data_IF_739979215369
#
_entry.id   IF_739979215369
#
_cell.length_a   1.000
_cell.length_b   1.000
_cell.length_c   1.000
_cell.angle_alpha   90.00
_cell.angle_beta   90.00
_cell.angle_gamma   90.00
#
_symmetry.space_group_name_H-M   'P 1'
#
loop_
_entity.id
_entity.type
_entity.pdbx_description
1 polymer ?
#
# COMPACT_ATOMS: atom_id res chain seq x y z
N UNK A 1 -33.94 -2.70 -0.28
CA UNK A 1 -33.61 -3.41 1.01
C UNK A 1 -32.76 -4.55 0.89
N UNK A 2 -31.46 -3.99 0.48
CA UNK A 2 -30.72 -5.58 0.79
C UNK A 2 -30.29 -6.02 2.17
N UNK A 3 -31.09 -7.06 2.34
CA UNK A 3 -31.29 -7.23 4.03
C UNK A 3 -29.18 -8.00 3.86
N UNK A 4 -28.88 -7.56 4.94
CA UNK A 4 -27.49 -7.86 5.71
C UNK A 4 -28.16 -8.87 6.50
N UNK A 5 -27.60 -10.52 6.67
CA UNK A 5 -27.59 -11.11 7.68
C UNK A 5 -26.84 -11.22 8.16
N UNK A 6 -27.19 -11.18 9.50
CA UNK A 6 -26.22 -11.35 10.58
C UNK A 6 -26.14 -13.14 10.40
N UNK A 7 -24.43 -13.70 10.50
CA UNK A 7 -24.44 -15.04 10.89
C UNK A 7 -22.79 -15.11 11.54
N UNK A 8 -22.95 -16.21 12.01
CA UNK A 8 -21.66 -16.61 12.92
C UNK A 8 -21.11 -17.40 12.36
N UNK A 9 -19.13 -17.11 12.08
CA UNK A 9 -19.03 -17.49 11.23
C UNK A 9 -16.98 -17.89 12.75
N UNK A 10 -16.90 -19.51 12.48
CA UNK A 10 -15.64 -19.76 13.48
C UNK A 10 -14.19 -18.93 12.71
N UNK A 11 -13.90 -18.00 13.53
CA UNK A 11 -12.46 -17.48 13.28
C UNK A 11 -11.58 -18.39 12.29
N UNK A 12 -10.94 -19.14 12.35
CA UNK A 12 -10.52 -20.03 11.41
C UNK A 12 -10.93 -20.30 10.30
N UNK A 13 -12.28 -19.80 10.14
CA UNK A 13 -13.08 -20.00 8.45
C UNK A 13 -13.07 -18.90 7.39
N UNK A 14 -12.31 -17.70 8.36
CA UNK A 14 -12.11 -16.53 8.29
C UNK A 14 -10.74 -16.12 7.23
N UNK A 15 -11.18 -15.92 6.31
CA UNK A 15 -9.64 -15.62 5.09
C UNK A 15 -9.77 -14.06 5.14
N UNK A 16 -8.36 -13.18 4.46
CA UNK A 16 -8.17 -12.64 4.26
C UNK A 16 -8.62 -12.02 2.68
N UNK A 17 -9.81 -11.38 1.94
CA UNK A 17 -10.03 -11.11 1.17
C UNK A 17 -9.04 -10.82 -0.18
N UNK A 18 -8.47 -11.30 -0.69
CA UNK A 18 -7.65 -11.09 -1.85
C UNK A 18 -7.96 -9.49 -2.85
N UNK A 19 -9.29 -9.39 -3.11
CA UNK A 19 -9.98 -8.28 -3.16
C UNK A 19 -9.59 -6.45 -2.10
N UNK A 20 -9.52 -7.07 -0.80
CA UNK A 20 -9.08 -6.05 -0.03
C UNK A 20 -8.23 -5.08 0.07
N UNK A 21 -8.64 -4.07 -0.36
CA UNK A 21 -7.89 -2.97 -0.59
C UNK A 21 -6.77 -2.64 0.00
N UNK A 22 -6.74 -2.66 1.50
CA UNK A 22 -5.86 -2.98 2.36
C UNK A 22 -5.72 -4.08 3.16
N UNK A 23 -3.87 -4.34 3.04
CA UNK A 23 -3.09 -5.77 3.14
C UNK A 23 -2.19 -5.14 4.65
N UNK A 24 -1.73 -4.02 4.58
CA UNK A 24 -0.93 -3.43 5.42
C UNK A 24 -1.37 -2.72 7.09
N UNK A 25 -1.15 -3.24 8.01
CA UNK A 25 -1.85 -2.89 9.61
C UNK A 25 -0.43 -2.55 10.33
N UNK A 26 -0.56 -1.52 11.22
CA UNK A 26 0.52 -1.42 12.14
C UNK A 26 0.37 -3.34 13.13
N UNK A 27 1.20 -3.63 13.89
CA UNK A 27 1.58 -4.54 14.34
C UNK A 27 0.94 -4.03 16.37
N UNK A 28 1.23 -2.38 15.73
CA UNK A 28 1.46 -1.97 17.33
C UNK A 28 -0.37 -1.43 17.36
N UNK A 29 -1.24 -0.76 16.50
CA UNK A 29 -2.28 -0.92 16.43
C UNK A 29 -3.25 -2.19 16.70
N UNK A 30 -2.46 -3.63 15.95
CA UNK A 30 -3.43 -4.67 16.46
C UNK A 30 -3.44 -5.11 17.42
N UNK A 31 -2.15 -4.67 18.58
CA UNK A 31 -2.04 -4.90 19.81
C UNK A 31 -2.96 -4.51 20.73
N UNK A 32 -3.23 -2.93 20.22
CA UNK A 32 -3.91 -2.25 20.99
C UNK A 32 -5.32 -2.55 20.86
N UNK A 33 -5.65 -2.80 19.88
CA UNK A 33 -7.04 -3.22 19.29
C UNK A 33 -7.66 -4.76 19.85
N UNK A 34 -6.14 -5.53 19.92
CA UNK A 34 -6.26 -6.59 20.94
C UNK A 34 -6.76 -6.67 22.57
N UNK A 35 -6.25 -5.47 23.01
CA UNK A 35 -6.41 -4.83 24.67
C UNK A 35 -7.51 -4.67 24.61
N UNK A 36 -7.84 -4.17 23.50
CA UNK A 36 -9.32 -3.13 23.89
C UNK A 36 -10.67 -4.29 23.82
N UNK A 37 -10.48 -5.38 22.81
CA UNK A 37 -10.97 -6.26 22.65
C UNK A 37 -11.43 -7.21 23.74
N UNK A 38 -10.23 -7.47 24.81
CA UNK A 38 -10.39 -8.34 25.67
C UNK A 38 -10.77 -7.51 27.07
N UNK A 39 -10.62 -6.48 27.04
CA UNK A 39 -11.10 -5.86 28.22
C UNK A 39 -12.83 -5.78 27.68
N UNK A 40 -13.55 -5.92 26.62
CA UNK A 40 -14.75 -6.23 26.44
C UNK A 40 -15.01 -7.44 26.24
N UNK A 41 -14.75 -8.19 27.23
CA UNK A 41 -15.10 -9.53 27.15
C UNK A 41 -14.79 -10.79 26.03
N UNK A 42 -14.04 -9.89 24.76
CA UNK A 42 -13.93 -10.54 23.62
C UNK A 42 -14.64 -10.38 22.42
N UNK A 43 -15.66 -9.29 22.88
CA UNK A 43 -17.05 -8.88 21.81
C UNK A 43 -16.40 -7.73 20.87
N UNK A 44 -16.81 -7.87 19.83
CA UNK A 44 -16.63 -6.93 18.85
C UNK A 44 -17.82 -5.77 18.67
N UNK A 45 -17.71 -4.84 18.69
CA UNK A 45 -18.49 -3.38 18.78
C UNK A 45 -18.85 -3.48 17.52
N UNK A 46 -18.37 -4.31 16.59
CA UNK A 46 -19.17 -3.90 15.07
C UNK A 46 -18.48 -5.36 14.08
N UNK A 47 -19.38 -5.54 13.83
CA UNK A 47 -19.30 -7.50 13.31
C UNK A 47 -18.58 -6.86 11.85
N UNK A 48 -17.79 -8.23 11.48
CA UNK A 48 -17.12 -7.80 10.06
C UNK A 48 -17.96 -8.22 8.73
N UNK A 49 -17.68 -7.38 8.51
CA UNK A 49 -18.64 -7.93 6.96
C UNK A 49 -17.70 -8.90 6.11
N UNK A 50 -18.37 -9.59 5.92
CA UNK A 50 -17.87 -10.96 4.80
C UNK A 50 -18.42 -10.94 3.52
N UNK A 51 -17.67 -11.82 2.58
CA UNK A 51 -18.27 -12.52 1.50
C UNK A 51 -18.33 -14.24 1.28
N UNK A 52 -18.65 -15.00 0.55
CA UNK A 52 -18.49 -16.48 0.40
C UNK A 52 -16.87 -16.07 -0.19
N UNK A 53 -16.48 -17.34 0.44
CA UNK A 53 -15.08 -17.41 -0.16
C UNK A 53 -14.85 -18.58 -1.43
N UNK A 54 -13.88 -18.85 -2.28
CA UNK A 54 -14.15 -19.55 -2.96
C UNK A 54 -13.99 -21.13 -2.54
N UNK A 55 -13.46 -21.52 -1.70
CA UNK A 55 -13.78 -23.05 -0.68
C UNK A 55 -14.89 -22.98 0.11
N UNK A 56 -16.04 -23.95 -0.14
CA UNK A 56 -17.00 -24.12 0.67
C UNK A 56 -17.00 -24.16 2.58
N UNK A 57 -17.49 -23.36 3.07
CA UNK A 57 -18.20 -23.27 4.36
C UNK A 57 -16.49 -21.88 4.93
N UNK A 58 -15.81 -22.10 3.96
CA UNK A 58 -14.82 -20.39 3.99
C UNK A 58 -15.42 -18.67 4.07
N UNK A 59 -14.96 -17.98 4.28
CA UNK A 59 -15.47 -16.62 4.02
C UNK A 59 -14.10 -15.59 4.10
N UNK A 60 -14.74 -14.66 2.90
CA UNK A 60 -13.47 -13.42 3.09
C UNK A 60 -14.09 -12.35 3.51
N UNK A 61 -13.17 -12.08 4.93
CA UNK A 61 -13.41 -11.13 4.92
C UNK A 61 -13.31 -9.49 4.59
N UNK A 62 -13.82 -8.72 3.72
CA UNK A 62 -14.25 -7.31 2.90
C UNK A 62 -13.74 -6.83 3.62
N UNK A 63 -14.19 -6.57 5.15
CA UNK A 63 -14.19 -5.42 5.91
C UNK A 63 -14.13 -5.84 7.67
N UNK A 64 -13.25 -5.07 7.97
CA UNK A 64 -12.94 -5.81 9.55
C UNK A 64 -11.74 -6.35 9.57
N UNK A 65 -10.53 -5.85 8.90
CA UNK A 65 -9.21 -6.99 8.70
C UNK A 65 -8.46 -6.66 10.53
N UNK A 66 -8.35 -5.29 10.83
CA UNK A 66 -7.62 -5.40 11.91
C UNK A 66 -8.14 -6.04 12.77
N UNK A 67 -9.65 -6.06 13.18
CA UNK A 67 -10.11 -6.78 13.79
C UNK A 67 -10.41 -8.42 13.59
N UNK A 68 -10.25 -8.50 12.79
CA UNK A 68 -9.76 -10.21 11.97
C UNK A 68 -8.36 -10.39 12.99
N UNK A 69 -7.33 -9.60 12.15
CA UNK A 69 -6.35 -9.96 12.70
C UNK A 69 -5.78 -9.59 14.17
N UNK A 70 -6.50 -8.85 15.48
CA UNK A 70 -6.51 -8.55 16.54
C UNK A 70 -7.19 -10.17 17.31
N UNK A 71 -7.99 -10.79 16.68
CA UNK A 71 -8.61 -11.95 17.35
C UNK A 71 -7.57 -13.02 16.86
N UNK A 72 -6.81 -13.03 16.03
CA UNK A 72 -5.75 -14.24 15.39
C UNK A 72 -4.79 -14.32 16.40
N UNK A 73 -4.52 -12.76 16.43
CA UNK A 73 -3.55 -12.83 18.29
C UNK A 73 -3.91 -13.27 19.25
N UNK A 74 -5.19 -13.12 19.89
CA UNK A 74 -5.95 -13.29 20.85
C UNK A 74 -5.92 -14.72 21.03
N UNK A 75 -6.07 -15.81 19.89
CA UNK A 75 -5.99 -17.27 19.83
C UNK A 75 -4.65 -17.87 19.71
N UNK A 76 -3.66 -16.80 18.84
CA UNK A 76 -2.37 -17.28 19.00
C UNK A 76 -1.63 -17.48 20.61
N UNK A 77 -2.28 -16.37 21.10
CA UNK A 77 -1.62 -16.21 22.77
C UNK A 77 -2.61 -16.95 23.68
N UNK A 78 -3.46 -17.66 23.18
CA UNK A 78 -4.33 -19.13 23.75
C UNK A 78 -5.23 -18.50 24.47
N UNK A 79 -6.15 -17.15 24.67
CA UNK A 79 -6.89 -16.40 25.61
C UNK A 79 -8.32 -16.53 25.01
N UNK A 80 -8.28 -17.35 23.06
CA UNK A 80 -9.71 -17.44 22.81
C UNK A 80 -9.21 -18.40 22.14
N UNK A 81 -10.54 -19.63 22.01
CA UNK A 81 -10.26 -20.73 20.91
C UNK A 81 -10.38 -20.53 19.41
N UNK A 82 -9.10 -21.21 18.23
CA UNK A 82 -9.05 -21.11 17.22
C UNK A 82 -10.30 -21.28 16.23
N UNK A 83 -10.98 -21.61 17.16
CA UNK A 83 -12.68 -21.47 16.61
C UNK A 83 -13.79 -20.62 17.02
N UNK A 84 -13.02 -20.09 17.45
CA UNK A 84 -14.20 -18.78 18.21
C UNK A 84 -15.00 -18.11 17.67
N UNK A 85 -15.87 -18.11 18.07
CA UNK A 85 -17.35 -17.77 17.36
C UNK A 85 -17.32 -16.14 17.17
N UNK A 86 -17.32 -16.04 15.83
CA UNK A 86 -17.56 -14.21 15.58
C UNK A 86 -18.52 -13.95 14.70
N UNK A 87 -19.23 -12.43 15.16
CA UNK A 87 -20.55 -12.29 14.14
C UNK A 87 -20.18 -11.45 12.77
N UNK A 88 -21.01 -12.13 12.20
CA UNK A 88 -20.39 -11.52 10.85
C UNK A 88 -21.49 -10.78 9.96
N UNK A 89 -21.37 -9.95 9.20
CA UNK A 89 -22.42 -9.55 8.10
C UNK A 89 -22.22 -9.61 6.57
N UNK A 90 -23.14 -10.79 6.04
CA UNK A 90 -22.45 -11.33 4.95
C UNK A 90 -22.99 -10.27 3.78
N UNK A 91 -22.54 -10.13 2.99
CA UNK A 91 -23.00 -9.58 1.78
C UNK A 91 -22.38 -10.10 0.38
N UNK A 92 -23.13 -9.53 -0.66
CA UNK A 92 -22.17 -9.83 -1.90
C UNK A 92 -21.43 -9.66 -2.20
N UNK A 93 -20.72 -10.44 -3.18
CA UNK A 93 -18.86 -9.46 -3.79
C UNK A 93 -18.85 -8.39 -4.71
N UNK A 94 -19.66 -8.13 -5.16
CA UNK A 94 -19.75 -6.83 -5.93
C UNK A 94 -19.51 -5.31 -5.17
N UNK A 95 -19.84 -5.67 -3.93
CA UNK A 95 -20.38 -4.46 -2.94
C UNK A 95 -18.89 -4.41 -2.02
N UNK A 96 -17.98 -5.77 -2.15
CA UNK A 96 -17.24 -5.48 -1.19
C UNK A 96 -15.87 -4.54 -1.47
N UNK A 97 -15.75 -3.94 -2.94
CA UNK A 97 -14.45 -2.46 -3.28
C UNK A 97 -15.01 -1.54 -2.30
N UNK A 98 -16.61 -1.42 -2.67
CA UNK A 98 -16.88 -0.12 -2.07
C UNK A 98 -17.10 -0.36 -0.36
N UNK A 99 -17.38 -1.41 0.14
CA UNK A 99 -17.44 -1.09 1.59
C UNK A 99 -16.04 -1.43 2.09
N UNK A 100 -15.36 -2.04 1.58
CA UNK A 100 -13.83 -1.76 2.07
C UNK A 100 -13.15 -0.20 1.76
N UNK A 101 -13.40 0.02 0.93
CA UNK A 101 -13.45 1.80 0.66
C UNK A 101 -14.19 2.61 1.48
N UNK A 102 -14.77 2.68 2.06
CA UNK A 102 -16.16 3.48 2.76
C UNK A 102 -15.58 3.03 4.81
N UNK A 103 -14.94 2.13 4.17
CA UNK A 103 -14.38 1.88 6.17
C UNK A 103 -12.64 2.35 6.46
N UNK A 104 -11.77 2.64 4.89
CA UNK A 104 -10.65 2.86 5.57
C UNK A 104 -11.02 4.72 4.95
N UNK A 105 -11.59 5.40 5.23
CA UNK A 105 -11.99 6.87 5.16
C UNK A 105 -11.73 7.29 7.18
N UNK A 106 -11.38 6.31 8.01
CA UNK A 106 -11.17 6.66 9.41
C UNK A 106 -10.18 6.53 9.58
N UNK A 107 -8.71 5.80 8.55
CA UNK A 107 -7.91 5.50 8.97
C UNK A 107 -6.85 5.23 7.67
N UNK A 108 -5.37 6.45 7.68
CA UNK A 108 -4.95 6.28 6.16
C UNK A 108 -4.20 4.58 6.03
N UNK A 109 -4.25 5.02 4.64
CA UNK A 109 -4.40 3.65 4.10
C UNK A 109 -2.67 3.06 3.83
N UNK A 110 -2.04 2.43 4.19
CA UNK A 110 -0.46 1.86 3.95
C UNK A 110 0.18 2.81 2.71
N UNK A 111 0.76 3.40 2.73
CA UNK A 111 1.04 3.81 1.37
C UNK A 111 1.52 2.80 -0.16
N UNK A 112 2.07 1.40 0.23
CA UNK A 112 2.08 0.59 -0.30
C UNK A 112 0.88 -0.13 -1.02
N UNK A 113 -0.29 -0.01 0.11
CA UNK A 113 -1.66 -0.59 -0.35
C UNK A 113 -2.06 0.38 -1.46
N UNK A 114 -2.04 1.58 -0.78
CA UNK A 114 -3.13 2.68 -2.10
C UNK A 114 -2.44 2.25 -3.58
N UNK A 115 -0.50 1.97 -3.55
CA UNK A 115 -0.30 1.90 -4.55
C UNK A 115 -0.81 0.70 -5.63
N UNK A 116 -0.90 -0.44 -4.59
CA UNK A 116 -1.34 -1.74 -5.53
C UNK A 116 -3.41 -1.28 -6.04
N UNK A 117 -3.78 -0.45 -5.04
CA UNK A 117 -5.19 -0.42 -5.42
C UNK A 117 -5.20 0.78 -6.56
N UNK A 118 -4.36 1.51 -6.83
CA UNK A 118 -4.20 2.56 -7.61
C UNK A 118 -3.22 1.56 -8.88
N UNK A 119 -2.74 0.95 -8.72
CA UNK A 119 -2.06 0.21 -9.97
C UNK A 119 -3.31 -0.19 -10.80
N UNK A 120 -3.85 -1.16 -9.98
CA UNK A 120 -5.12 -2.65 -10.38
C UNK A 120 -5.89 -1.28 -10.77
N UNK A 121 -6.50 -0.01 -10.73
CA UNK A 121 -7.64 0.79 -11.70
C UNK A 121 -7.09 1.52 -12.94
N UNK A 122 -5.63 1.64 -12.78
CA UNK A 122 -4.89 2.25 -13.94
C UNK A 122 -4.24 1.23 -15.09
N UNK A 123 -4.35 -0.03 -14.70
CA UNK A 123 -4.35 -1.24 -15.64
C UNK A 123 -5.53 -1.58 -16.12
N UNK A 124 -6.77 -1.60 -15.30
CA UNK A 124 -8.11 -1.28 -15.70
C UNK A 124 -8.69 -0.24 -16.75
N UNK A 125 -7.62 0.70 -17.03
CA UNK A 125 -8.24 2.00 -17.84
C UNK A 125 -8.36 3.17 -17.34
N UNK A 126 -8.59 3.30 -15.98
CA UNK A 126 -9.27 4.00 -15.30
C UNK A 126 -7.96 5.56 -15.26
N UNK A 127 -8.84 6.75 -15.55
CA UNK A 127 -7.96 7.72 -15.52
C UNK A 127 -7.59 8.63 -14.11
N UNK A 128 -6.16 8.63 -14.40
CA UNK A 128 -5.75 9.44 -12.60
C UNK A 128 -6.71 10.15 -11.72
N UNK A 129 -7.36 11.08 -12.59
CA UNK A 129 -8.88 11.96 -11.85
C UNK A 129 -9.86 11.11 -11.40
N UNK A 130 -9.73 10.05 -12.28
CA UNK A 130 -11.09 8.99 -11.53
C UNK A 130 -10.56 8.55 -10.41
N UNK A 131 -9.59 8.31 -10.27
CA UNK A 131 -8.66 7.19 -8.87
C UNK A 131 -8.75 8.66 -7.94
N UNK A 132 -8.56 9.42 -8.39
CA UNK A 132 -8.08 10.07 -7.20
C UNK A 132 -9.42 11.01 -6.41
N UNK A 133 -10.51 10.93 -7.42
CA UNK A 133 -11.73 11.04 -7.16
C UNK A 133 -12.31 9.73 -6.20
N UNK A 134 -12.20 8.57 -6.45
CA UNK A 134 -12.53 8.11 -5.51
C UNK A 134 -12.07 7.37 -4.27
N UNK A 135 -11.11 7.83 -4.06
CA UNK A 135 -9.87 7.84 -3.17
C UNK A 135 -9.90 9.06 -2.00
N UNK A 136 -10.77 9.81 -2.52
CA UNK A 136 -10.34 11.24 -1.84
C UNK A 136 -8.79 11.87 -1.79
N UNK A 137 -8.61 11.89 -2.93
CA UNK A 137 -6.86 12.29 -2.48
C UNK A 137 -6.76 12.90 -4.10
N UNK A 138 -5.78 13.95 -4.16
CA UNK A 138 -5.11 14.33 -5.06
C UNK A 138 -4.85 13.85 -6.29
N UNK A 139 -4.69 14.15 -7.40
CA UNK A 139 -4.21 13.52 -8.76
C UNK A 139 -2.61 13.34 -8.46
N UNK A 140 -1.54 14.62 -7.25
CA UNK A 140 -0.73 14.24 -7.73
C UNK A 140 0.45 13.01 -6.55
N UNK A 141 -0.63 13.04 -5.78
CA UNK A 141 -0.25 11.69 -4.50
C UNK A 141 -0.60 10.39 -5.22
N UNK A 142 -1.81 10.74 -6.61
CA UNK A 142 -2.16 9.35 -7.11
C UNK A 142 -0.86 9.10 -8.15
N UNK A 143 -0.34 9.87 -8.90
CA UNK A 143 0.93 9.89 -9.53
C UNK A 143 2.14 9.40 -9.00
N UNK A 144 2.38 9.58 -7.46
CA UNK A 144 3.56 9.77 -6.90
C UNK A 144 3.03 8.55 -6.34
N UNK A 145 2.05 7.72 -6.16
CA UNK A 145 1.64 6.31 -6.02
C UNK A 145 2.42 5.30 -6.89
N UNK A 146 1.58 4.97 -7.85
CA UNK A 146 1.68 4.49 -9.31
C UNK A 146 3.54 5.01 -9.75
N UNK A 147 4.55 5.64 -9.16
CA UNK A 147 5.58 6.08 -9.74
C UNK A 147 6.57 4.32 -8.33
N UNK A 148 5.69 4.03 -7.26
CA UNK A 148 6.14 2.75 -6.92
C UNK A 148 6.26 1.42 -7.93
N UNK A 149 5.60 1.48 -9.18
CA UNK A 149 5.75 0.58 -10.08
C UNK A 149 7.18 0.65 -10.67
N UNK A 150 7.78 1.29 -10.37
CA UNK A 150 9.27 1.44 -10.54
C UNK A 150 10.24 0.81 -9.70
N UNK A 151 9.73 0.36 -8.30
CA UNK A 151 10.73 -0.01 -7.33
C UNK A 151 10.17 -1.61 -7.53
N UNK A 152 11.87 -2.53 -6.88
CA UNK A 152 12.07 -3.47 -6.93
C UNK A 152 10.99 -4.15 -6.18
N UNK A 153 10.02 -5.80 -6.38
CA UNK A 153 9.21 -5.90 -5.42
C UNK A 153 10.08 -6.43 -4.28
N UNK A 154 11.37 -6.64 -3.89
CA UNK A 154 11.63 -6.57 -2.79
C UNK A 154 11.70 -5.55 -1.57
N UNK A 155 11.93 -4.22 -2.64
CA UNK A 155 11.87 -3.39 -1.48
C UNK A 155 11.15 -2.74 -0.99
N UNK A 156 9.60 -3.29 -1.80
CA UNK A 156 8.34 -2.90 -1.85
C UNK A 156 7.99 -3.99 -0.19
N UNK A 157 8.70 -4.87 -0.17
CA UNK A 157 8.28 -5.70 0.53
C UNK A 157 8.55 -5.38 2.32
N UNK A 158 10.44 -4.68 1.89
CA UNK A 158 11.06 -4.23 2.88
C UNK A 158 10.32 -3.09 3.60
N UNK A 159 9.63 -2.46 3.12
CA UNK A 159 9.15 -1.15 3.10
C UNK A 159 7.84 -1.44 4.30
N UNK A 160 7.06 -2.94 3.44
CA UNK A 160 5.58 -3.23 3.91
C UNK A 160 6.15 -3.76 5.74
N UNK A 161 7.19 -4.11 5.32
CA UNK A 161 8.09 -4.55 6.83
C UNK A 161 8.51 -3.96 7.93
N UNK A 162 8.21 -2.51 7.51
CA UNK A 162 9.00 -1.00 8.19
C UNK A 162 10.29 -1.65 8.20
N UNK A 163 10.77 -1.66 7.90
CA UNK A 163 12.76 -2.22 7.29
C UNK A 163 12.98 -0.86 6.46
N UNK A 164 12.68 -0.19 6.18
CA UNK A 164 12.74 0.47 5.13
C UNK A 164 11.52 1.90 5.19
N UNK A 165 12.03 3.60 5.03
CA UNK A 165 11.16 4.33 5.32
C UNK A 165 10.72 4.81 3.93
N UNK A 166 9.53 5.27 3.99
CA UNK A 166 8.44 5.77 2.33
C UNK A 166 9.98 6.76 1.36
N UNK A 167 10.53 7.46 2.33
CA UNK A 167 11.46 8.82 1.78
C UNK A 167 12.44 7.72 1.32
N UNK A 168 13.06 6.76 1.65
CA UNK A 168 14.33 5.99 1.32
C UNK A 168 13.71 5.30 -0.20
N UNK A 169 12.00 4.44 0.14
CA UNK A 169 11.53 3.50 -0.89
C UNK A 169 11.25 4.40 -1.93
N UNK A 170 10.61 6.03 -1.80
CA UNK A 170 10.52 6.73 -2.53
C UNK A 170 11.87 7.21 -3.82
N UNK A 171 13.22 7.28 -3.06
CA UNK A 171 14.47 7.31 -3.83
C UNK A 171 14.80 6.85 -5.27
N UNK A 172 14.02 5.26 -4.67
CA UNK A 172 14.42 4.38 -5.83
C UNK A 172 13.58 4.68 -7.46
N UNK A 173 12.35 5.21 -7.54
CA UNK A 173 11.42 5.94 -8.77
C UNK A 173 12.27 6.20 -9.44
N UNK A 174 13.59 6.71 -9.02
CA UNK A 174 14.29 7.33 -10.28
C UNK A 174 15.07 6.59 -11.21
N UNK A 175 14.80 5.11 -11.03
CA UNK A 175 15.56 3.71 -11.75
C UNK A 175 14.16 2.96 -12.30
N UNK A 176 14.46 2.64 -13.32
CA UNK A 176 13.46 1.31 -13.27
C UNK A 176 14.36 -0.59 -13.64
N UNK A 177 15.76 -0.19 -13.34
CA UNK A 177 16.86 -1.25 -12.83
C UNK A 177 16.46 -1.42 -11.70
N UNK A 178 15.97 -2.87 -11.92
CA UNK A 178 15.76 -3.62 -10.33
C UNK A 178 16.52 -4.45 -9.54
N UNK A 179 17.43 -4.59 -10.23
CA UNK A 179 18.48 -5.23 -10.42
C UNK A 179 19.82 -4.08 -9.52
N UNK A 180 19.78 -3.01 -10.12
CA UNK A 180 20.74 -1.93 -9.92
C UNK A 180 19.71 -1.31 -8.27
N UNK A 181 18.81 -1.11 -7.95
CA UNK A 181 18.21 -0.67 -6.92
C UNK A 181 18.66 -1.51 -5.91
N UNK A 182 18.30 -2.91 -5.82
CA UNK A 182 18.94 -4.20 -4.56
C UNK A 182 20.17 -3.81 -4.41
N UNK A 183 21.30 -3.66 -5.35
CA UNK A 183 22.71 -3.66 -5.49
C UNK A 183 22.75 -2.15 -4.50
N UNK A 184 22.43 -1.34 -4.90
CA UNK A 184 22.70 0.16 -4.10
C UNK A 184 22.29 -0.17 -2.60
N UNK A 185 21.29 -0.49 -2.64
CA UNK A 185 20.61 -0.81 -1.12
C UNK A 185 21.45 -2.02 -0.21
N UNK A 186 22.12 -3.02 -0.67
CA UNK A 186 22.70 -3.58 -0.60
C UNK A 186 24.63 -2.96 -0.15
N UNK A 187 24.89 -2.38 -1.15
CA UNK A 187 26.22 -2.15 -0.73
C UNK A 187 26.35 -0.33 0.04
N UNK A 188 25.01 0.35 -0.10
CA UNK A 188 25.04 1.71 1.26
C UNK A 188 25.02 0.91 2.29
N UNK A 189 26.05 1.86 3.36
CA UNK A 189 25.88 1.38 4.80
C UNK A 189 24.51 1.75 5.65
N UNK A 190 24.57 1.08 6.28
CA UNK A 190 22.81 1.62 7.25
C UNK A 190 23.44 2.58 7.62
N UNK A 191 24.20 3.50 7.96
CA UNK A 191 23.98 5.02 8.57
C UNK A 191 24.06 5.95 7.54
N UNK A 192 24.03 5.49 5.57
CA UNK A 192 24.44 6.30 4.92
C UNK A 192 22.97 5.64 3.72
N UNK A 193 21.84 5.22 4.05
CA UNK A 193 20.80 5.07 3.30
C UNK A 193 19.67 6.01 3.66
N UNK A 194 20.09 7.49 3.95
CA UNK A 194 19.55 8.37 3.50
C UNK A 194 18.81 8.77 1.75
N UNK A 195 17.32 8.83 1.34
CA UNK A 195 17.33 9.49 0.39
C UNK A 195 17.72 9.89 -0.69
N UNK A 196 19.03 10.73 -0.23
CA UNK A 196 19.92 11.79 -1.33
C UNK A 196 20.93 10.58 -1.19
N UNK A 197 21.91 9.45 -0.50
CA UNK A 197 22.36 9.03 -0.84
C UNK A 197 22.26 7.83 -1.97
N UNK A 198 20.87 7.63 -1.78
CA UNK A 198 20.09 6.12 -2.43
C UNK A 198 19.91 7.16 -4.14
N UNK A 199 19.41 8.38 -3.96
CA UNK A 199 19.05 8.98 -5.26
C UNK A 199 20.71 9.14 -5.84
N UNK A 200 21.30 9.95 -5.04
CA UNK A 200 22.76 9.62 -5.95
C UNK A 200 23.69 8.18 -6.36
N UNK A 201 23.47 7.37 -5.64
CA UNK A 201 24.17 6.18 -5.98
C UNK A 201 23.31 5.57 -7.75
N UNK A 202 21.85 5.80 -7.65
CA UNK A 202 21.17 5.45 -8.99
C UNK A 202 21.73 6.33 -10.00
N UNK A 203 22.04 7.62 -9.62
CA UNK A 203 21.80 8.66 -10.79
C UNK A 203 23.60 9.02 -11.26
N UNK A 204 24.51 8.49 -10.89
CA UNK A 204 25.92 8.83 -10.50
C UNK A 204 26.38 9.07 -11.89
N UNK A 205 26.06 8.64 -13.24
CA UNK A 205 26.12 8.46 -14.43
C UNK A 205 25.27 9.81 -15.36
N UNK A 206 24.29 10.23 -14.21
CA UNK A 206 23.01 11.16 -15.17
C UNK A 206 23.58 12.40 -14.52
N UNK A 207 22.70 13.39 -15.87
CA UNK A 207 22.92 14.75 -15.23
C UNK A 207 21.84 15.31 -14.59
N UNK A 208 21.98 16.12 -13.79
CA UNK A 208 20.67 16.76 -13.01
C UNK A 208 19.80 17.74 -14.01
N UNK A 209 18.41 18.31 -14.07
CA UNK A 209 18.01 18.82 -14.25
C UNK A 209 17.79 20.65 -14.28
N UNK A 210 18.97 20.89 -12.90
CA UNK A 210 19.37 22.06 -12.27
C UNK A 210 20.75 22.06 -13.00
N UNK A 211 21.19 21.39 -13.93
CA UNK A 211 22.75 21.56 -13.90
C UNK A 211 22.48 22.35 -15.21
N UNK A 212 23.65 23.18 -14.85
CA UNK A 212 24.20 24.56 -16.16
C UNK A 212 23.62 24.14 -17.29
N UNK A 213 24.26 23.18 -17.99
CA UNK A 213 24.60 22.44 -19.22
C UNK A 213 23.11 22.59 -19.54
N UNK A 214 22.17 21.85 -18.92
CA UNK A 214 20.71 21.45 -19.00
C UNK A 214 20.21 22.60 -19.59
N UNK A 215 20.19 23.28 -18.37
CA UNK A 215 19.55 24.41 -18.40
C UNK A 215 20.00 25.56 -19.78
N UNK A 216 20.77 25.25 -20.32
CA UNK A 216 21.57 26.06 -21.42
C UNK A 216 20.25 25.68 -22.70
N UNK A 217 20.37 24.25 -22.92
CA UNK A 217 20.10 23.96 -23.85
C UNK A 217 18.42 23.82 -23.84
N UNK A 218 17.94 24.47 -22.94
CA UNK A 218 16.48 24.71 -23.03
C UNK A 218 15.62 24.11 -21.35
N UNK A 219 16.16 23.26 -20.71
CA UNK A 219 15.94 22.41 -19.79
C UNK A 219 15.49 20.34 -20.41
N UNK A 220 14.39 20.03 -19.33
CA UNK A 220 14.40 18.80 -19.92
C UNK A 220 13.14 18.72 -20.96
N UNK A 221 12.51 19.46 -20.87
CA UNK A 221 11.70 19.79 -21.79
C UNK A 221 12.14 19.63 -23.56
N UNK A 222 13.16 20.61 -23.29
CA UNK A 222 13.61 20.59 -24.65
C UNK A 222 14.74 19.75 -24.63
N UNK A 223 15.20 18.95 -24.04
CA UNK A 223 15.77 17.79 -24.19
C UNK A 223 15.39 16.67 -24.48
N UNK A 224 13.83 16.59 -24.16
CA UNK A 224 13.21 15.30 -24.51
C UNK A 224 12.65 15.36 -25.82
N UNK A 225 12.74 17.02 -26.28
CA UNK A 225 11.72 17.22 -27.38
C UNK A 225 12.92 16.94 -28.46
N UNK A 226 13.54 17.42 -28.23
CA UNK A 226 14.96 16.54 -29.33
C UNK A 226 15.29 15.05 -29.72
N UNK A 227 14.51 13.92 -28.77
CA UNK A 227 14.87 13.21 -28.66
C UNK A 227 15.34 12.27 -27.57
N UNK A 228 16.15 13.03 -26.80
CA UNK A 228 16.19 13.03 -25.16
C UNK A 228 15.90 11.82 -24.53
N UNK A 229 16.56 10.90 -23.53
CA UNK A 229 15.69 9.92 -22.83
C UNK A 229 15.97 11.21 -21.48
N UNK A 230 14.60 11.56 -20.95
CA UNK A 230 14.53 11.76 -19.41
C UNK A 230 13.96 11.17 -18.48
N UNK A 231 14.83 10.92 -16.79
CA UNK A 231 14.60 10.46 -16.05
C UNK A 231 13.76 11.68 -15.43
N UNK A 232 12.73 11.04 -14.72
CA UNK A 232 11.46 12.49 -14.27
C UNK A 232 11.47 11.59 -12.38
N UNK A 233 12.03 12.69 -11.37
CA UNK A 233 11.88 12.31 -10.30
C UNK A 233 10.83 13.49 -9.53
N UNK A 234 9.54 12.52 -9.28
CA UNK A 234 8.33 12.98 -8.45
C UNK A 234 8.49 13.21 -7.29
N UNK A 235 9.63 12.81 -6.29
CA UNK A 235 9.76 13.39 -5.17
C UNK A 235 10.58 14.41 -4.62
N UNK A 236 11.45 14.37 -5.33
CA UNK A 236 12.24 15.52 -5.51
C UNK A 236 12.42 16.89 -5.89
N UNK A 237 11.54 18.03 -5.27
CA UNK A 237 11.00 19.30 -5.33
C UNK A 237 12.53 20.51 -6.25
N UNK A 238 13.70 19.98 -5.68
CA UNK A 238 14.48 20.53 -5.95
C UNK A 238 15.37 20.42 -7.59
N UNK A 239 14.95 19.17 -7.67
CA UNK A 239 15.47 18.48 -9.13
C UNK A 239 14.30 18.02 -10.01
N UNK A 240 13.36 18.42 -10.65
CA UNK A 240 12.65 17.21 -11.35
C UNK A 240 13.03 16.55 -12.34
N UNK A 241 14.26 15.60 -12.70
CA UNK A 241 14.59 14.72 -12.83
C UNK A 241 16.31 15.07 -13.51
N UNK A 242 16.55 14.03 -14.63
CA UNK A 242 17.77 13.36 -15.14
C UNK A 242 17.86 13.28 -16.14
N UNK A 243 19.04 13.64 -17.12
CA UNK A 243 19.64 13.35 -18.62
C UNK A 243 20.72 12.69 -18.66
#
# INVERSE_FOLDING_TARGET
NIMTETITIPLNKLDVDPKNVRKTYSAEGIKELAATIRADGYRLLQNLIVRKGDKKGRYFVTAGGRRRAALLLLAEAGEIAKDFPVECKQREAEDATAISLTENLHEPMHPADQFEAFNALAQEGKAIADIAARFGTTETIVCKRLALARVSPMLLQMFRDEDMSFAQLSAFTVSDDHQRQVEVWSALPSWNRDAFSIRRALTEELVAATDKRVQFIGGLAAYEAAGGAVTRDLFDERNAGYV
#
